data_IF_779187908277
#
_entry.id   IF_779187908277
#
_cell.length_a   1.000
_cell.length_b   1.000
_cell.length_c   1.000
_cell.angle_alpha   90.00
_cell.angle_beta   90.00
_cell.angle_gamma   90.00
#
_symmetry.space_group_name_H-M   'P 1'
#
loop_
_entity.id
_entity.type
_entity.pdbx_description
1 polymer ?
#
# COMPACT_ATOMS: atom_id res chain seq x y z
N UNK A 1 17.10 30.07 -9.91
CA UNK A 1 16.28 29.28 -9.74
C UNK A 1 14.72 30.18 -9.25
N UNK A 2 13.73 30.14 -10.27
CA UNK A 2 12.75 30.52 -9.91
C UNK A 2 11.78 29.59 -9.26
N UNK A 3 11.77 29.55 -7.76
CA UNK A 3 10.63 28.45 -7.06
C UNK A 3 9.39 29.27 -7.36
N UNK A 4 8.65 28.09 -8.48
CA UNK A 4 7.15 28.43 -8.16
C UNK A 4 6.14 27.94 -7.13
N UNK A 5 5.81 29.13 -6.44
CA UNK A 5 4.62 28.64 -5.36
C UNK A 5 3.36 28.21 -5.91
N UNK A 6 3.00 26.73 -6.03
CA UNK A 6 1.61 27.05 -6.50
C UNK A 6 0.83 26.52 -5.41
N UNK A 7 -0.40 27.16 -5.60
CA UNK A 7 -1.21 27.19 -4.23
C UNK A 7 -2.47 25.94 -4.36
N UNK A 8 -2.45 25.23 -4.04
CA UNK A 8 -3.72 23.59 -4.37
C UNK A 8 -4.93 24.04 -4.26
N UNK A 9 -5.40 23.48 -5.22
CA UNK A 9 -6.98 24.13 -5.34
C UNK A 9 -7.58 23.75 -4.51
N UNK A 10 -9.07 24.09 -3.76
CA UNK A 10 -9.42 23.22 -2.42
C UNK A 10 -10.30 22.60 -3.15
N UNK A 11 -9.96 21.20 -2.92
CA UNK A 11 -10.05 19.75 -2.92
C UNK A 11 -11.52 19.62 -1.86
N UNK A 12 -11.33 20.13 -0.96
CA UNK A 12 -12.81 20.05 -0.12
C UNK A 12 -14.10 20.34 -0.73
N UNK A 13 -13.96 21.27 -1.41
CA UNK A 13 -15.10 21.89 -2.39
C UNK A 13 -15.31 20.75 -3.70
N UNK A 14 -14.45 19.44 -4.56
CA UNK A 14 -14.52 18.75 -4.94
C UNK A 14 -15.21 17.08 -4.17
N UNK A 15 -14.58 16.99 -2.87
CA UNK A 15 -14.78 16.32 -2.23
C UNK A 15 -15.72 16.41 -1.33
N UNK A 16 -16.49 17.59 -0.83
CA UNK A 16 -17.41 17.82 0.20
C UNK A 16 -17.53 17.13 1.03
N UNK A 17 -16.35 17.10 2.04
CA UNK A 17 -16.74 16.71 3.70
C UNK A 17 -18.11 17.37 3.84
N UNK A 18 -18.20 18.28 3.82
CA UNK A 18 -18.98 19.09 4.80
C UNK A 18 -20.55 18.52 4.01
N UNK A 19 -20.67 18.13 2.73
CA UNK A 19 -22.08 17.00 2.47
C UNK A 19 -21.85 15.64 2.82
N UNK A 20 -20.53 15.39 3.57
CA UNK A 20 -20.40 14.28 3.93
C UNK A 20 -20.61 13.86 5.40
N UNK A 21 -21.56 14.82 6.43
CA UNK A 21 -22.18 14.80 7.53
C UNK A 21 -22.03 13.40 8.62
N UNK A 22 -21.87 12.33 7.77
CA UNK A 22 -21.78 10.99 8.28
C UNK A 22 -20.21 10.13 7.74
N UNK A 23 -19.01 11.38 7.82
CA UNK A 23 -17.92 10.19 7.75
C UNK A 23 -17.39 10.00 8.86
N UNK A 24 -17.39 8.48 8.64
CA UNK A 24 -17.36 7.93 10.09
C UNK A 24 -15.69 7.47 10.30
N UNK A 25 -15.14 7.27 10.94
CA UNK A 25 -13.76 6.86 11.08
C UNK A 25 -14.29 5.50 12.05
N UNK A 26 -14.15 4.47 11.42
CA UNK A 26 -14.16 3.00 12.57
C UNK A 26 -13.51 3.49 14.36
N UNK A 27 -14.56 2.71 15.12
CA UNK A 27 -14.49 3.34 16.42
C UNK A 27 -12.98 2.64 17.15
N UNK A 28 -12.85 1.84 16.50
CA UNK A 28 -11.52 1.18 16.66
C UNK A 28 -10.25 1.82 16.50
N UNK A 29 -10.28 2.85 15.57
CA UNK A 29 -8.75 4.19 15.29
C UNK A 29 -8.31 4.16 16.24
N UNK A 30 -8.45 5.10 17.59
CA UNK A 30 -7.79 5.35 18.59
C UNK A 30 -7.07 4.19 19.15
N UNK A 31 -7.97 2.55 19.07
CA UNK A 31 -6.74 1.55 19.40
C UNK A 31 -5.73 1.34 18.60
N UNK A 32 -5.88 1.43 17.13
CA UNK A 32 -5.15 0.94 16.67
C UNK A 32 -3.58 1.47 16.52
N UNK A 33 -4.35 3.18 16.57
CA UNK A 33 -2.88 4.14 16.68
C UNK A 33 -2.24 3.93 18.07
N UNK A 34 -2.49 3.33 18.95
CA UNK A 34 -1.73 3.73 20.16
C UNK A 34 -1.02 1.63 19.80
N UNK A 35 -1.81 0.84 19.14
CA UNK A 35 -0.51 -0.43 18.87
C UNK A 35 0.01 0.27 17.87
N UNK A 36 0.27 0.91 16.84
CA UNK A 36 0.97 1.15 15.73
C UNK A 36 2.27 1.61 16.53
N UNK A 37 1.77 2.85 17.59
CA UNK A 37 3.09 3.28 17.85
C UNK A 37 3.87 2.87 19.22
N UNK A 38 2.91 1.79 19.74
CA UNK A 38 4.13 0.86 20.62
C UNK A 38 4.89 -0.51 19.72
N UNK A 39 4.27 -0.28 18.35
CA UNK A 39 5.10 -1.27 17.32
C UNK A 39 6.18 -0.29 17.04
N UNK A 40 6.23 0.92 16.70
CA UNK A 40 7.18 1.70 16.29
C UNK A 40 8.21 1.97 17.08
N UNK A 41 7.86 1.91 18.06
CA UNK A 41 8.96 2.00 19.56
C UNK A 41 9.52 0.59 19.62
N UNK A 42 9.21 -0.92 19.28
CA UNK A 42 10.21 -1.53 19.09
C UNK A 42 10.87 -1.42 17.91
N UNK A 43 10.75 -0.91 16.88
CA UNK A 43 11.38 -0.29 15.99
C UNK A 43 12.61 0.94 15.83
N UNK A 44 12.49 1.28 17.15
CA UNK A 44 13.73 2.19 17.20
C UNK A 44 14.87 2.03 16.95
N UNK A 45 15.71 0.96 16.90
CA UNK A 45 17.34 0.63 16.78
C UNK A 45 16.96 0.18 15.09
N UNK A 46 16.38 -0.25 14.43
CA UNK A 46 16.25 -0.50 13.14
C UNK A 46 15.51 0.44 12.22
N UNK A 47 14.87 1.46 12.25
CA UNK A 47 14.52 2.48 11.59
C UNK A 47 14.85 4.03 12.23
N UNK A 48 15.79 4.73 11.03
CA UNK A 48 16.14 6.13 11.35
C UNK A 48 14.85 7.18 12.31
N UNK A 49 15.52 8.10 12.73
CA UNK A 49 14.49 9.08 13.43
C UNK A 49 13.73 9.87 12.66
N UNK A 50 14.18 9.42 11.45
CA UNK A 50 13.88 10.44 9.74
C UNK A 50 12.76 9.88 9.12
N UNK A 51 13.05 8.26 9.48
CA UNK A 51 11.95 7.19 8.73
C UNK A 51 10.85 6.86 9.60
N UNK A 52 11.10 7.65 11.24
CA UNK A 52 10.17 6.92 11.99
C UNK A 52 8.96 8.42 12.02
N UNK A 53 9.75 9.24 11.78
CA UNK A 53 8.11 10.67 11.12
C UNK A 53 7.92 10.92 10.04
N UNK A 54 8.45 9.70 9.29
CA UNK A 54 7.70 9.67 7.82
C UNK A 54 6.03 8.28 8.30
N UNK A 55 6.99 7.65 9.00
CA UNK A 55 5.60 6.32 8.67
C UNK A 55 4.63 6.86 9.88
N UNK A 56 5.24 7.68 11.01
CA UNK A 56 4.24 8.29 11.85
C UNK A 56 3.26 9.54 11.10
N UNK A 57 3.60 10.17 10.04
CA UNK A 57 3.37 10.94 9.36
C UNK A 57 2.27 10.57 8.32
N UNK A 58 2.34 9.39 8.02
CA UNK A 58 1.61 8.08 6.92
C UNK A 58 0.02 8.31 7.59
N UNK A 59 0.10 7.97 8.94
CA UNK A 59 -1.46 8.22 9.51
C UNK A 59 -2.05 6.50 8.83
N UNK A 60 -0.98 5.66 9.15
CA UNK A 60 -1.86 4.57 8.58
C UNK A 60 -2.97 3.75 9.38
N UNK A 61 -3.31 3.94 10.92
CA UNK A 61 -4.16 3.76 11.75
C UNK A 61 -5.50 4.30 11.30
N UNK A 62 -5.42 5.69 10.83
CA UNK A 62 -6.50 6.66 10.70
C UNK A 62 -7.08 5.88 9.34
N UNK A 63 -5.67 5.86 8.10
CA UNK A 63 -5.75 5.70 6.50
C UNK A 63 -6.83 4.17 6.82
N UNK A 64 -6.77 3.43 7.80
CA UNK A 64 -6.85 1.99 7.63
C UNK A 64 -8.64 2.08 8.16
N UNK A 65 -8.87 2.51 9.35
CA UNK A 65 -10.18 2.86 9.99
C UNK A 65 -10.98 4.09 9.18
N UNK A 66 -10.79 4.60 8.30
CA UNK A 66 -11.35 5.46 7.45
C UNK A 66 -12.11 4.30 6.11
N UNK A 67 -11.23 3.39 5.34
CA UNK A 67 -11.30 2.67 4.93
C UNK A 67 -12.29 1.99 4.68
N UNK A 68 -11.69 1.63 6.40
CA UNK A 68 -12.73 0.05 6.89
C UNK A 68 -14.15 0.25 7.71
N UNK A 69 -14.70 1.44 7.22
CA UNK A 69 -15.14 2.03 8.77
C UNK A 69 -16.15 0.55 9.60
N UNK A 70 -16.74 -0.66 8.53
CA UNK A 70 -17.30 -1.29 9.38
C UNK A 70 -16.86 -2.70 9.87
N UNK A 71 -15.42 -2.24 9.72
CA UNK A 71 -14.79 -3.63 9.79
C UNK A 71 -14.24 -4.17 11.62
N UNK A 72 -14.42 -5.12 11.73
CA UNK A 72 -14.06 -5.40 13.08
C UNK A 72 -12.71 -5.41 13.46
N UNK A 73 -12.40 -5.07 14.26
CA UNK A 73 -10.51 -4.85 14.93
C UNK A 73 -9.38 -6.15 14.46
N UNK A 74 -9.61 -7.12 14.45
CA UNK A 74 -8.91 -8.20 13.86
C UNK A 74 -8.76 -8.06 12.42
N UNK A 75 -9.65 -7.85 11.72
CA UNK A 75 -9.71 -7.29 10.51
C UNK A 75 -9.03 -6.08 10.10
N UNK A 76 -9.12 -5.16 10.78
CA UNK A 76 -8.44 -3.80 10.61
C UNK A 76 -6.43 -3.93 11.17
N UNK A 77 -6.66 -4.68 12.17
CA UNK A 77 -5.26 -5.06 12.56
C UNK A 77 -4.23 -6.08 10.98
N UNK A 78 -4.93 -7.10 10.82
CA UNK A 78 -4.64 -7.21 9.25
C UNK A 78 -4.25 -6.12 8.16
N UNK A 79 -5.38 -5.27 8.19
CA UNK A 79 -5.41 -4.57 6.98
C UNK A 79 -3.82 -3.55 7.25
N UNK A 80 -4.33 -3.22 8.57
CA UNK A 80 -2.78 -2.36 9.21
C UNK A 80 -1.25 -3.03 8.92
N UNK A 81 -1.25 -3.90 9.50
CA UNK A 81 -0.19 -5.02 9.19
C UNK A 81 0.07 -5.19 7.72
N UNK A 82 -0.86 -5.15 6.59
CA UNK A 82 -0.49 -4.68 4.86
C UNK A 82 -0.41 -3.42 5.05
N UNK A 83 -0.70 -2.24 4.82
CA UNK A 83 -0.16 -0.91 4.89
C UNK A 83 1.18 -1.28 5.85
N UNK A 84 1.95 -1.96 6.89
CA UNK A 84 2.93 -1.23 7.21
C UNK A 84 4.04 -2.34 6.36
N UNK A 85 3.21 -3.42 5.25
CA UNK A 85 4.43 -4.36 4.75
C UNK A 85 4.30 -3.40 3.28
N UNK A 86 3.37 -2.68 2.61
CA UNK A 86 3.63 -2.04 1.56
C UNK A 86 4.88 -1.03 1.91
N UNK A 87 4.76 0.14 2.98
CA UNK A 87 5.68 0.41 3.35
C UNK A 87 7.03 0.20 3.29
N UNK A 88 6.81 -1.28 3.85
CA UNK A 88 8.62 -1.56 3.86
C UNK A 88 9.42 -1.93 2.63
N UNK A 89 8.01 -2.70 1.86
CA UNK A 89 8.25 -2.87 0.11
C UNK A 89 8.95 -1.51 -0.26
N UNK A 90 8.10 -0.42 0.03
CA UNK A 90 8.30 0.98 -0.83
C UNK A 90 10.12 1.37 -0.45
N UNK A 91 10.30 1.04 0.67
CA UNK A 91 11.59 1.54 1.33
C UNK A 91 12.69 0.73 0.93
N UNK A 92 12.18 -0.55 0.83
CA UNK A 92 13.48 -1.49 -0.07
C UNK A 92 13.58 -1.32 -1.59
N UNK A 93 12.29 -1.08 -2.27
CA UNK A 93 12.20 -0.91 -3.76
C UNK A 93 13.09 0.59 -4.30
N UNK A 94 12.72 1.79 -2.83
CA UNK A 94 13.46 2.80 -3.39
C UNK A 94 14.87 3.18 -3.86
N UNK A 95 15.26 3.05 -5.31
CA UNK A 95 16.46 3.39 -5.76
C UNK A 95 17.46 4.98 -5.10
N UNK A 96 16.35 5.97 -4.36
CA UNK A 96 16.90 6.49 -3.96
C UNK A 96 18.08 6.38 -2.42
N UNK A 97 17.33 5.15 -1.69
CA UNK A 97 17.75 5.15 -0.91
C UNK A 97 19.23 4.09 -0.88
N UNK A 98 20.07 4.43 0.08
CA UNK A 98 21.52 3.36 0.38
C UNK A 98 20.66 2.16 0.36
N UNK A 99 20.16 1.18 0.57
CA UNK A 99 19.95 0.04 0.43
C UNK A 99 18.70 -0.60 -0.97
N UNK A 100 18.59 0.25 -1.80
CA UNK A 100 18.57 0.13 -2.71
C UNK A 100 18.70 -0.91 -3.79
N UNK A 101 20.41 -1.80 -3.85
CA UNK A 101 20.67 -2.72 -4.04
C UNK A 101 20.21 -4.45 -3.67
N UNK A 102 19.32 -4.50 -2.29
CA UNK A 102 18.42 -5.40 -2.23
C UNK A 102 16.76 -5.84 -2.44
N UNK A 103 16.86 -4.89 -3.53
CA UNK A 103 14.98 -5.34 -3.84
C UNK A 103 15.58 -6.31 -5.41
N UNK A 104 15.44 -7.60 -5.03
CA UNK A 104 15.37 -8.77 -5.25
C UNK A 104 14.02 -9.22 -6.01
N UNK A 105 13.14 -8.64 -6.97
CA UNK A 105 12.04 -8.92 -7.44
C UNK A 105 11.60 -10.35 -7.37
N UNK A 106 12.46 -11.49 -7.68
CA UNK A 106 12.36 -12.76 -8.29
C UNK A 106 11.97 -13.27 -6.50
N UNK A 107 12.84 -13.04 -5.39
CA UNK A 107 13.11 -13.07 -3.53
C UNK A 107 12.06 -12.98 -3.17
N UNK A 108 11.69 -11.51 -3.67
CA UNK A 108 10.55 -11.00 -3.03
C UNK A 108 8.95 -11.60 -3.28
N UNK A 109 8.82 -11.69 -4.36
CA UNK A 109 7.51 -12.89 -4.60
C UNK A 109 7.61 -14.31 -4.36
N UNK A 110 8.96 -14.70 -4.09
CA UNK A 110 9.03 -15.91 -3.72
C UNK A 110 8.59 -16.16 -2.04
N UNK A 111 8.94 -14.82 -1.48
CA UNK A 111 8.92 -14.66 -0.31
C UNK A 111 6.85 -14.96 -0.25
N UNK A 112 6.50 -13.74 -0.47
CA UNK A 112 5.17 -13.77 -0.57
C UNK A 112 4.58 -14.64 -0.53
N UNK A 113 4.52 -15.40 -1.96
CA UNK A 113 4.17 -16.78 -1.81
C UNK A 113 4.41 -18.30 -1.02
N UNK A 114 5.50 -18.04 -0.48
CA UNK A 114 5.43 -18.56 1.08
C UNK A 114 4.95 -18.56 1.92
N UNK A 115 5.35 -17.14 2.13
CA UNK A 115 4.44 -16.69 3.63
C UNK A 115 2.85 -16.43 3.53
N UNK A 116 2.74 -16.48 2.69
CA UNK A 116 0.80 -17.02 2.39
C UNK A 116 0.54 -18.38 2.18
N UNK A 117 1.16 -19.35 2.29
CA UNK A 117 0.96 -20.38 2.17
C UNK A 117 1.18 -21.14 3.48
N UNK A 118 2.02 -20.13 4.35
CA UNK A 118 2.05 -20.62 5.56
C UNK A 118 3.33 -21.74 5.55
N UNK A 119 4.51 -21.33 4.60
CA UNK A 119 5.58 -22.10 4.18
C UNK A 119 6.56 -21.30 4.67
N UNK A 120 7.58 -22.46 5.31
CA UNK A 120 8.86 -21.38 5.67
C UNK A 120 9.58 -21.09 4.80
N UNK A 121 9.89 -19.81 4.41
CA UNK A 121 11.00 -19.34 3.96
C UNK A 121 12.15 -18.42 4.35
N UNK A 122 13.34 -19.27 3.64
CA UNK A 122 14.44 -19.14 4.11
C UNK A 122 15.18 -18.04 3.78
N UNK A 123 15.54 -16.69 4.40
CA UNK A 123 15.68 -15.61 4.22
C UNK A 123 16.97 -15.38 5.10
N UNK A 124 17.84 -16.28 5.53
CA UNK A 124 19.45 -16.36 6.04
C UNK A 124 20.26 -15.69 5.07
N UNK A 125 20.15 -15.52 3.59
CA UNK A 125 21.12 -15.57 2.98
C UNK A 125 21.40 -13.96 2.42
N UNK A 126 19.92 -13.02 3.47
CA UNK A 126 20.24 -11.73 3.25
C UNK A 126 20.12 -11.19 4.52
N UNK A 127 19.76 -11.73 5.69
CA UNK A 127 20.55 -11.17 7.20
C UNK A 127 20.39 -9.88 7.03
N UNK A 128 18.79 -9.44 6.60
CA UNK A 128 18.46 -7.83 6.12
C UNK A 128 17.26 -8.04 7.55
N UNK A 129 17.46 -7.25 8.16
CA UNK A 129 16.33 -7.18 9.44
C UNK A 129 15.11 -6.79 8.39
N UNK A 130 14.82 -5.82 7.60
CA UNK A 130 13.98 -5.27 6.82
C UNK A 130 13.39 -6.44 5.98
N UNK A 131 13.92 -7.59 5.59
CA UNK A 131 13.15 -8.69 5.29
C UNK A 131 12.52 -9.52 6.06
N UNK A 132 13.65 -9.82 7.09
CA UNK A 132 12.32 -10.55 8.76
C UNK A 132 11.03 -9.85 8.56
N UNK A 133 11.34 -8.70 8.93
CA UNK A 133 9.98 -7.82 9.33
C UNK A 133 9.12 -7.64 8.38
N UNK A 134 9.38 -8.09 6.53
CA UNK A 134 8.93 -8.05 5.51
C UNK A 134 7.73 -9.63 5.80
N UNK A 135 9.33 -10.53 5.88
CA UNK A 135 7.99 -12.07 5.78
C UNK A 135 6.90 -11.97 6.98
N UNK A 136 7.48 -11.44 7.92
CA UNK A 136 6.27 -11.38 9.18
C UNK A 136 5.07 -10.71 9.05
N UNK A 137 5.65 -10.02 8.34
CA UNK A 137 4.10 -9.24 7.94
C UNK A 137 3.20 -9.68 7.43
N UNK A 138 3.70 -10.14 6.30
CA UNK A 138 2.99 -11.08 5.07
C UNK A 138 2.38 -12.31 6.09
N UNK A 139 3.03 -13.02 6.84
CA UNK A 139 2.82 -13.94 7.35
C UNK A 139 1.54 -13.87 8.48
N UNK A 140 0.87 -12.72 8.73
CA UNK A 140 0.67 -11.86 9.73
C UNK A 140 -1.43 -11.12 8.60
N UNK A 141 -0.52 -10.82 7.54
CA UNK A 141 -1.53 -10.03 6.53
C UNK A 141 -2.24 -11.81 5.34
N UNK A 142 -1.59 -12.04 5.30
CA UNK A 142 -2.39 -12.83 3.77
C UNK A 142 -3.05 -14.18 4.36
N UNK A 143 -2.73 -15.05 5.41
CA UNK A 143 -3.08 -16.23 6.01
C UNK A 143 -4.51 -15.85 6.69
N UNK A 144 -4.77 -14.95 7.00
CA UNK A 144 -6.27 -14.98 7.53
C UNK A 144 -7.26 -14.57 6.60
N UNK A 145 -6.74 -14.00 5.13
CA UNK A 145 -7.77 -13.81 3.95
C UNK A 145 -8.45 -15.23 3.45
N UNK A 146 -9.15 -15.43 3.49
CA UNK A 146 -9.87 -17.04 2.75
C UNK A 146 -9.02 -17.02 1.40
N UNK A 147 -8.89 -18.08 1.04
CA UNK A 147 -7.87 -18.37 -0.39
C UNK A 147 -8.14 -17.77 -1.64
N UNK A 148 -9.43 -17.16 -1.83
CA UNK A 148 -9.99 -16.62 -2.92
C UNK A 148 -9.52 -14.94 -2.66
N UNK A 149 -9.78 -14.71 -1.72
CA UNK A 149 -9.29 -12.48 -1.50
C UNK A 149 -7.95 -13.25 -1.19
N UNK A 150 -6.88 -14.13 -0.81
CA UNK A 150 -5.78 -14.22 -0.44
C UNK A 150 -5.19 -13.90 -2.04
N UNK A 151 -5.48 -15.25 -3.05
CA UNK A 151 -5.11 -15.32 -3.97
C UNK A 151 -5.02 -13.81 -4.76
N UNK A 152 -5.88 -12.80 -4.97
CA UNK A 152 -6.20 -11.65 -5.64
C UNK A 152 -5.44 -10.53 -4.75
N UNK A 153 -5.23 -10.55 -3.03
CA UNK A 153 -4.01 -10.11 -2.62
C UNK A 153 -2.86 -9.91 -2.82
N UNK A 154 -2.46 -11.15 -3.25
CA UNK A 154 -1.22 -11.26 -3.46
C UNK A 154 -0.74 -11.21 -4.66
N UNK A 155 -1.47 -11.12 -5.61
CA UNK A 155 -1.35 -11.11 -7.33
C UNK A 155 -1.25 -9.66 -7.96
N UNK A 156 -2.04 -9.28 -6.37
CA UNK A 156 -2.11 -7.77 -6.92
C UNK A 156 -0.54 -6.79 -6.08
N UNK A 157 -0.39 -7.44 -5.32
CA UNK A 157 0.62 -7.23 -4.44
C UNK A 157 1.86 -7.19 -5.67
N UNK A 158 2.05 -8.52 -5.99
CA UNK A 158 3.07 -9.07 -6.71
C UNK A 158 2.92 -7.72 -8.38
N UNK A 159 1.87 -7.49 -8.82
CA UNK A 159 1.94 -7.00 -9.94
C UNK A 159 2.20 -5.30 -9.94
N UNK A 160 2.08 -5.38 -8.24
CA UNK A 160 2.15 -3.67 -7.53
C UNK A 160 4.21 -3.58 -7.79
N UNK A 161 4.52 -4.54 -7.04
CA UNK A 161 6.25 -4.75 -6.79
C UNK A 161 7.04 -5.15 -8.84
N UNK A 162 6.33 -5.54 -9.52
CA UNK A 162 6.53 -5.39 -11.16
C UNK A 162 6.47 -4.26 -11.16
N UNK A 163 5.58 -3.33 -11.19
CA UNK A 163 5.52 -2.19 -11.63
C UNK A 163 6.56 -1.52 -11.37
N UNK A 164 6.71 -1.16 -10.02
CA UNK A 164 7.70 -0.55 -8.67
C UNK A 164 9.06 -0.84 -9.48
N UNK A 165 9.25 -2.10 -9.65
CA UNK A 165 10.50 -2.50 -10.16
C UNK A 165 10.80 -1.51 -12.06
N UNK A 166 9.66 -1.71 -12.59
CA UNK A 166 9.92 -0.89 -13.64
C UNK A 166 10.21 0.55 -13.32
N UNK A 167 9.12 1.55 -12.74
CA UNK A 167 9.20 2.63 -12.59
C UNK A 167 10.71 2.85 -11.99
N UNK A 168 11.44 2.32 -11.72
CA UNK A 168 12.97 2.26 -11.16
C UNK A 168 13.96 2.69 -12.31
N UNK A 169 13.76 1.67 -13.59
CA UNK A 169 14.19 1.76 -14.60
C UNK A 169 13.87 2.99 -15.21
N UNK A 170 12.47 3.54 -15.66
CA UNK A 170 11.95 4.39 -16.57
C UNK A 170 12.58 5.54 -16.20
N UNK A 171 12.63 5.98 -14.63
CA UNK A 171 13.00 7.01 -13.91
C UNK A 171 14.57 7.41 -14.74
N UNK A 172 15.33 6.40 -15.23
CA UNK A 172 16.35 6.48 -15.43
C UNK A 172 16.59 6.75 -16.75
N UNK A 173 15.65 6.68 -17.40
CA UNK A 173 15.14 7.31 -19.03
C UNK A 173 14.62 8.73 -19.48
N UNK A 174 15.11 9.39 -19.54
CA UNK A 174 14.36 10.76 -20.17
C UNK A 174 13.27 10.65 -21.21
N UNK A 175 12.10 9.85 -20.84
CA UNK A 175 11.09 9.72 -22.03
C UNK A 175 9.85 11.20 -21.70
N UNK A 176 9.58 11.51 -23.07
CA UNK A 176 8.76 12.73 -23.10
C UNK A 176 7.05 12.31 -21.77
N UNK A 177 7.00 12.67 -20.42
CA UNK A 177 6.02 12.38 -19.96
C UNK A 177 4.50 13.35 -20.16
N UNK A 178 3.49 12.32 -20.72
CA UNK A 178 2.52 13.00 -21.25
C UNK A 178 1.47 12.74 -19.63
N UNK A 179 0.09 13.10 -19.69
CA UNK A 179 -0.75 13.13 -18.19
C UNK A 179 -1.33 11.78 -18.54
N UNK A 180 -1.46 11.32 -19.98
CA UNK A 180 -1.71 9.63 -20.24
C UNK A 180 -0.70 8.81 -19.90
N UNK A 181 0.31 9.06 -20.30
CA UNK A 181 1.68 8.33 -19.40
C UNK A 181 1.79 8.23 -18.18
N UNK A 182 1.47 9.27 -17.52
CA UNK A 182 1.39 9.06 -16.03
C UNK A 182 0.60 8.45 -15.67
N UNK A 183 -1.24 8.70 -16.07
CA UNK A 183 -2.01 7.74 -15.22
C UNK A 183 -1.88 6.16 -15.95
N UNK A 184 -1.43 6.19 -16.79
CA UNK A 184 -1.18 4.49 -17.17
C UNK A 184 0.13 3.97 -16.12
N UNK A 185 0.38 4.85 -16.35
CA UNK A 185 1.86 4.24 -15.23
C UNK A 185 1.36 4.57 -13.77
N UNK A 186 0.75 5.52 -13.55
CA UNK A 186 0.26 5.31 -11.80
C UNK A 186 -0.82 4.12 -11.43
N UNK A 187 -1.58 4.06 -12.43
CA UNK A 187 -2.54 3.04 -12.33
C UNK A 187 -1.79 1.33 -11.92
N UNK A 188 -0.67 1.31 -12.24
CA UNK A 188 -0.10 0.14 -11.87
C UNK A 188 1.20 -0.06 -10.46
N UNK A 189 1.56 1.12 -10.16
CA UNK A 189 2.59 1.54 -9.28
C UNK A 189 1.55 2.10 -7.91
N UNK A 190 0.71 2.59 -7.74
CA UNK A 190 -0.36 2.86 -6.72
C UNK A 190 -1.07 1.13 -6.53
N UNK A 191 -0.40 0.90 -5.56
CA UNK A 191 -0.95 -0.15 -4.75
C UNK A 191 -2.27 -0.73 -4.38
N UNK A 192 -3.56 -0.37 -5.20
CA UNK A 192 -4.71 -0.20 -4.83
C UNK A 192 -5.08 -1.39 -5.28
N UNK A 193 -4.89 -2.25 -6.13
CA UNK A 193 -5.60 -3.43 -6.59
C UNK A 193 -4.99 -4.61 -5.49
N UNK A 194 -3.78 -4.66 -4.54
CA UNK A 194 -4.18 -5.86 -3.11
C UNK A 194 -5.16 -4.84 -2.58
N UNK A 195 -5.25 -3.77 -2.00
CA UNK A 195 -6.26 -2.83 -1.16
C UNK A 195 -7.57 -3.67 -1.41
N UNK A 196 -8.18 -3.46 -2.96
CA UNK A 196 -9.07 -4.32 -2.77
C UNK A 196 -9.66 -5.53 -2.91
N UNK A 197 -8.85 -6.04 -2.80
CA UNK A 197 -9.18 -7.54 -2.14
C UNK A 197 -9.59 -7.77 -0.55
N UNK A 198 -8.59 -7.00 0.23
CA UNK A 198 -8.93 -6.69 1.71
C UNK A 198 -10.12 -5.92 1.96
N UNK A 199 -10.31 -4.61 0.91
CA UNK A 199 -11.51 -4.15 0.97
C UNK A 199 -13.05 -5.29 0.55
N UNK A 200 -12.67 -6.15 0.06
CA UNK A 200 -14.00 -6.78 -0.19
C UNK A 200 -14.03 -7.80 0.48
N UNK A 201 -12.74 -8.18 1.39
CA UNK A 201 -12.80 -9.73 2.29
C UNK A 201 -13.65 -8.79 3.49
N UNK A 202 -13.36 -7.86 4.01
CA UNK A 202 -13.60 -7.09 5.18
C UNK A 202 -15.40 -6.82 5.21
N UNK A 203 -15.70 -6.26 3.89
CA UNK A 203 -16.91 -6.06 3.66
C UNK A 203 -18.04 -7.24 3.39
N UNK A 204 -17.05 -8.30 3.14
CA UNK A 204 -17.72 -10.13 2.70
C UNK A 204 -18.06 -9.92 1.31
N UNK A 205 -17.88 -9.20 0.40
CA UNK A 205 -18.18 -8.63 -1.15
C UNK A 205 -17.23 -9.71 -1.66
N UNK A 206 -18.11 -11.07 -1.93
CA UNK A 206 -17.86 -12.12 -3.08
C UNK A 206 -18.29 -11.77 -4.68
N UNK A 207 -17.56 -11.36 -5.26
CA UNK A 207 -17.45 -10.86 -6.81
C UNK A 207 -16.86 -12.39 -7.36
N UNK A 208 -17.73 -12.91 -8.11
CA UNK A 208 -17.06 -13.54 -9.57
C UNK A 208 -15.88 -13.27 -10.42
N UNK A 209 -15.29 -14.13 -10.61
CA UNK A 209 -13.73 -13.52 -12.08
C UNK A 209 -14.54 -12.71 -12.70
N UNK A 210 -15.50 -13.24 -13.90
CA UNK A 210 -16.21 -12.76 -14.65
C UNK A 210 -16.75 -11.61 -14.99
N UNK A 211 -17.35 -10.83 -13.33
CA UNK A 211 -17.49 -9.45 -13.03
C UNK A 211 -16.18 -8.73 -12.88
N UNK A 212 -15.25 -9.24 -12.82
CA UNK A 212 -13.61 -8.71 -12.41
C UNK A 212 -13.17 -8.35 -13.02
N UNK A 213 -13.56 -9.00 -14.25
CA UNK A 213 -13.18 -8.92 -15.51
C UNK A 213 -14.18 -7.94 -16.28
N UNK A 214 -14.70 -7.29 -16.16
CA UNK A 214 -15.58 -6.53 -17.07
C UNK A 214 -15.48 -5.42 -17.12
N UNK A 215 -15.53 -4.52 -18.44
CA UNK A 215 -14.50 -3.30 -18.54
C UNK A 215 -15.49 -2.59 -17.50
N UNK A 216 -16.87 -2.47 -16.94
CA UNK A 216 -17.19 -1.54 -16.16
C UNK A 216 -16.37 -1.71 -14.85
N UNK A 217 -16.51 -2.63 -14.36
CA UNK A 217 -15.60 -3.08 -13.28
C UNK A 217 -13.76 -2.60 -13.25
N UNK A 218 -13.50 -2.74 -14.43
CA UNK A 218 -11.99 -2.12 -14.57
C UNK A 218 -11.99 -0.86 -14.67
N UNK A 219 -12.77 -0.33 -15.31
CA UNK A 219 -13.41 1.18 -15.75
C UNK A 219 -13.45 2.05 -14.22
N UNK A 220 -14.52 1.32 -13.16
CA UNK A 220 -14.65 1.56 -11.93
C UNK A 220 -13.38 1.70 -11.61
N UNK A 221 -12.50 0.88 -11.32
CA UNK A 221 -10.92 0.32 -10.66
C UNK A 221 -10.11 1.95 -11.24
N UNK A 222 -10.08 1.83 -12.45
CA UNK A 222 -9.01 2.78 -13.25
C UNK A 222 -9.12 4.05 -12.58
N UNK A 223 -10.90 4.51 -12.56
CA UNK A 223 -11.14 5.47 -12.05
C UNK A 223 -10.74 5.90 -10.68
N UNK A 224 -11.45 5.02 -9.95
CA UNK A 224 -10.67 5.48 -8.39
C UNK A 224 -8.83 5.20 -7.83
N UNK A 225 -8.33 4.77 -8.77
CA UNK A 225 -6.77 4.47 -8.94
C UNK A 225 -6.41 6.14 -9.09
N UNK A 226 -6.91 6.96 -10.51
CA UNK A 226 -6.53 8.03 -10.94
C UNK A 226 -7.30 9.27 -9.61
N UNK A 227 -8.49 8.91 -8.84
CA UNK A 227 -9.09 9.92 -7.93
C UNK A 227 -7.51 10.00 -7.11
N UNK A 228 -6.95 8.55 -6.57
CA UNK A 228 -6.08 8.51 -5.32
C UNK A 228 -4.63 9.08 -5.76
N UNK A 229 -4.15 8.65 -7.36
CA UNK A 229 -3.11 9.25 -7.19
C UNK A 229 -2.60 10.36 -7.66
N UNK A 230 -3.76 11.57 -8.30
CA UNK A 230 -4.32 13.10 -8.87
C UNK A 230 -4.25 13.62 -7.39
N UNK A 231 -4.78 12.81 -6.31
CA UNK A 231 -5.24 13.16 -4.75
C UNK A 231 -3.53 13.44 -4.28
N UNK A 232 -2.92 12.46 -4.69
CA UNK A 232 -1.65 12.23 -3.75
C UNK A 232 -0.41 12.73 -4.81
N UNK A 233 -0.65 13.67 -5.18
CA UNK A 233 0.28 14.97 -5.93
C UNK A 233 0.68 16.25 -4.84
N UNK A 234 -0.26 15.88 -3.47
CA UNK A 234 0.26 16.83 -2.33
C UNK A 234 1.79 15.96 -2.32
N UNK A 235 2.61 14.91 -2.26
CA UNK A 235 3.81 14.43 -1.81
C UNK A 235 5.25 15.14 -2.99
N UNK A 236 4.87 15.49 -3.77
CA UNK A 236 5.89 15.80 -4.62
C UNK A 236 5.97 17.31 -5.02
N UNK A 237 7.60 17.76 -4.05
CA UNK A 237 7.53 19.45 -3.91
C UNK A 237 7.88 20.01 -5.22
#
# INVERSE_FOLDING_TARGET
MHTVQYQLPNFDLLLDRQSRPNYKVNPHEPQLAREFIAFLDKLQNIISPFQRREIEGAQLPLCAAAYAIDADLQQLRVYLDYFVLLLLIEVMSDASNAQAGMFDLKFMVDLLNACAEGQPFDASERKDPLVELTARFARKCFPPLPPFYRRDAIQGTISYLQAAAQEDNDRTNSASFTVDSYLAHRRNVVAIHPVIAFNRWMSQISLSQEILQTPAFKGLLESTIDLIALSNVYDCP
#
